data_IF_523858432751
#
_entry.id   IF_523858432751
#
_cell.length_a   1.000
_cell.length_b   1.000
_cell.length_c   1.000
_cell.angle_alpha   90.00
_cell.angle_beta   90.00
_cell.angle_gamma   90.00
#
_symmetry.space_group_name_H-M   'P 1'
#
loop_
_entity.id
_entity.type
_entity.pdbx_description
1 polymer ?
#
# COMPACT_ATOMS: atom_id res chain seq x y z
N UNK A 1 31.78 26.68 -42.55
CA UNK A 1 31.33 27.09 -41.26
C UNK A 1 32.26 25.87 -40.18
N UNK A 2 33.09 26.66 -39.70
CA UNK A 2 34.02 26.25 -38.86
C UNK A 2 33.66 25.34 -37.64
N UNK A 3 34.16 23.68 -37.78
CA UNK A 3 33.81 22.69 -36.82
C UNK A 3 33.89 23.42 -34.94
N UNK A 4 34.31 24.48 -34.51
CA UNK A 4 34.14 25.43 -33.82
C UNK A 4 33.19 25.25 -33.24
N UNK A 5 31.98 25.81 -34.13
CA UNK A 5 31.33 26.47 -33.80
C UNK A 5 30.39 25.28 -32.69
N UNK A 6 30.65 24.00 -32.88
CA UNK A 6 29.69 22.66 -31.99
C UNK A 6 30.46 22.09 -31.10
N UNK A 7 31.21 23.30 -30.26
CA UNK A 7 31.33 23.52 -28.76
C UNK A 7 30.30 24.19 -28.05
N UNK A 8 29.79 23.43 -26.98
CA UNK A 8 28.94 23.84 -26.30
C UNK A 8 28.14 23.12 -25.32
N UNK A 9 27.13 22.91 -24.41
CA UNK A 9 26.36 22.52 -23.51
C UNK A 9 24.82 21.78 -23.83
N UNK A 10 25.49 20.54 -24.81
CA UNK A 10 24.21 19.67 -25.13
C UNK A 10 22.93 19.38 -23.80
N UNK A 11 22.04 19.46 -24.07
CA UNK A 11 21.02 18.81 -22.76
C UNK A 11 20.20 17.67 -23.57
N UNK A 12 20.50 16.68 -22.81
CA UNK A 12 19.25 14.97 -23.36
C UNK A 12 17.92 15.47 -22.53
N UNK A 13 16.62 15.54 -22.82
CA UNK A 13 15.59 15.42 -22.05
C UNK A 13 14.88 14.61 -22.48
N UNK A 14 14.72 13.56 -21.80
CA UNK A 14 13.40 12.44 -21.93
C UNK A 14 12.14 13.03 -21.32
N UNK A 15 11.32 12.67 -22.25
CA UNK A 15 9.73 13.05 -21.40
C UNK A 15 8.73 11.80 -21.80
N UNK A 16 7.88 11.61 -20.49
CA UNK A 16 6.76 10.87 -20.74
C UNK A 16 5.41 11.71 -20.00
N UNK A 17 4.34 11.53 -20.29
CA UNK A 17 2.66 11.62 -20.08
C UNK A 17 2.78 12.14 -18.36
N UNK A 18 3.92 11.49 -17.76
CA UNK A 18 4.58 11.46 -15.82
C UNK A 18 5.10 12.40 -15.45
N UNK A 19 6.05 13.16 -16.54
CA UNK A 19 7.46 14.17 -16.29
C UNK A 19 8.14 13.79 -17.22
N UNK A 20 9.10 14.94 -16.40
CA UNK A 20 10.88 14.61 -17.84
C UNK A 20 12.20 14.57 -16.86
N UNK A 21 13.00 13.65 -17.39
CA UNK A 21 14.18 13.90 -16.96
C UNK A 21 15.09 14.69 -17.85
N UNK A 22 16.09 15.41 -17.61
CA UNK A 22 17.17 15.98 -18.09
C UNK A 22 19.05 15.60 -17.89
N UNK A 23 19.60 15.35 -18.78
CA UNK A 23 21.19 15.42 -18.64
C UNK A 23 21.81 16.36 -18.95
N UNK A 24 22.90 16.97 -18.88
CA UNK A 24 23.85 17.62 -19.81
C UNK A 24 25.28 17.34 -19.86
N UNK A 25 25.56 17.54 -21.12
CA UNK A 25 27.22 17.37 -21.06
C UNK A 25 27.79 18.38 -22.25
N UNK A 26 28.68 19.09 -21.50
CA UNK A 26 29.73 19.37 -22.87
C UNK A 26 30.68 19.14 -23.33
N UNK A 27 30.34 19.84 -24.34
CA UNK A 27 31.62 19.33 -25.88
C UNK A 27 32.02 20.17 -26.05
N UNK A 28 33.94 20.13 -26.09
CA UNK A 28 34.55 20.90 -26.36
C UNK A 28 34.66 20.60 -27.93
N UNK A 29 35.10 21.16 -28.74
CA UNK A 29 35.68 21.36 -30.10
C UNK A 29 36.96 22.39 -30.34
N UNK A 30 38.23 21.34 -30.49
CA UNK A 30 39.25 21.85 -30.56
C UNK A 30 39.99 21.50 -32.30
N UNK A 31 40.68 22.78 -32.84
CA UNK A 31 41.19 22.73 -33.98
C UNK A 31 42.25 21.80 -34.05
N UNK A 32 43.12 20.72 -35.04
CA UNK A 32 43.47 19.54 -35.84
C UNK A 32 45.22 20.66 -35.03
N UNK A 33 45.73 19.75 -34.00
CA UNK A 33 47.30 20.70 -33.71
C UNK A 33 47.08 20.81 -31.96
N UNK A 34 46.04 21.41 -31.39
CA UNK A 34 46.70 21.38 -29.92
C UNK A 34 46.89 19.33 -29.74
N UNK A 35 47.22 19.39 -28.29
CA UNK A 35 47.35 17.94 -27.85
C UNK A 35 46.46 18.29 -27.16
N UNK A 36 45.85 16.71 -28.25
CA UNK A 36 44.79 16.21 -27.70
C UNK A 36 44.51 15.30 -26.00
N UNK A 37 44.28 15.90 -25.35
CA UNK A 37 44.44 15.15 -24.18
C UNK A 37 42.80 15.00 -24.35
N UNK A 38 43.16 12.79 -24.59
CA UNK A 38 41.78 12.25 -25.03
C UNK A 38 41.44 12.53 -23.79
N UNK A 39 39.76 12.90 -23.96
CA UNK A 39 38.53 13.02 -22.13
C UNK A 39 38.44 11.19 -23.07
N UNK A 40 39.27 10.74 -21.90
CA UNK A 40 38.88 9.03 -21.73
C UNK A 40 37.73 8.76 -22.18
N UNK A 41 37.49 7.60 -23.06
CA UNK A 41 36.03 7.35 -23.12
C UNK A 41 36.11 6.70 -21.84
N UNK A 42 35.58 7.05 -20.92
CA UNK A 42 35.12 5.96 -19.79
C UNK A 42 35.06 4.64 -20.12
N UNK A 43 35.90 4.28 -19.93
CA UNK A 43 35.73 2.68 -19.37
C UNK A 43 34.79 2.08 -18.48
N UNK A 44 33.71 1.25 -18.86
CA UNK A 44 32.69 1.52 -18.12
C UNK A 44 32.85 0.70 -16.68
N UNK A 45 34.24 -0.30 -16.81
CA UNK A 45 34.44 -0.23 -15.41
C UNK A 45 35.61 0.41 -14.74
N UNK A 46 35.78 1.69 -14.60
CA UNK A 46 36.10 2.64 -14.17
C UNK A 46 34.97 3.11 -13.98
N UNK A 47 34.04 3.27 -14.11
CA UNK A 47 32.48 3.69 -13.06
C UNK A 47 32.03 2.65 -12.15
N UNK A 48 31.63 3.69 -10.87
CA UNK A 48 31.32 2.51 -10.12
C UNK A 48 29.82 1.77 -10.93
N UNK A 49 29.12 0.79 -9.96
CA UNK A 49 27.84 0.18 -9.78
C UNK A 49 27.04 0.52 -9.19
N UNK A 50 25.51 0.65 -9.64
CA UNK A 50 24.67 1.32 -8.94
C UNK A 50 24.78 0.92 -7.50
N UNK A 51 24.15 1.71 -6.55
CA UNK A 51 24.52 1.06 -4.83
C UNK A 51 23.01 0.39 -4.93
N UNK A 52 22.69 0.00 -3.48
CA UNK A 52 21.60 -0.92 -3.16
C UNK A 52 20.68 0.04 -3.64
N UNK A 53 19.06 -0.98 -3.48
CA UNK A 53 17.82 0.14 -3.43
C UNK A 53 17.96 1.28 -1.70
N UNK A 54 17.64 2.33 -1.77
CA UNK A 54 17.67 2.91 -0.30
C UNK A 54 16.83 2.80 0.42
N UNK A 55 17.09 2.40 2.06
CA UNK A 55 16.20 2.00 3.24
C UNK A 55 15.62 3.61 3.60
N UNK A 56 14.32 4.02 3.63
CA UNK A 56 14.21 4.70 4.59
C UNK A 56 14.39 4.56 6.29
N UNK A 57 15.05 5.05 6.76
CA UNK A 57 15.10 5.01 8.25
C UNK A 57 14.60 5.90 9.38
N UNK A 58 14.22 7.38 8.58
CA UNK A 58 13.61 8.14 9.62
C UNK A 58 12.67 9.33 8.95
N UNK A 59 11.20 9.49 9.23
CA UNK A 59 10.31 10.95 8.48
C UNK A 59 10.20 11.65 9.42
N UNK A 60 9.99 13.21 9.05
CA UNK A 60 9.71 13.92 10.00
C UNK A 60 8.80 14.92 8.83
N UNK A 61 8.05 15.37 9.56
CA UNK A 61 7.17 16.64 8.52
C UNK A 61 7.92 17.14 7.34
N UNK A 62 9.48 17.48 7.67
CA UNK A 62 10.40 18.64 6.19
C UNK A 62 11.72 17.57 6.24
N UNK A 63 12.18 16.51 6.75
CA UNK A 63 13.12 15.29 6.62
C UNK A 63 12.91 14.28 6.36
N UNK A 64 13.61 12.89 5.61
CA UNK A 64 13.84 11.88 5.19
C UNK A 64 15.13 11.47 5.57
N UNK A 65 15.58 10.11 6.39
CA UNK A 65 16.95 9.88 6.32
C UNK A 65 16.95 8.30 5.95
N UNK A 66 18.18 8.39 4.87
CA UNK A 66 17.90 7.44 4.06
C UNK A 66 19.20 6.55 4.31
N UNK A 67 19.20 5.53 4.19
CA UNK A 67 20.49 4.35 4.19
C UNK A 67 21.04 3.63 3.25
N UNK A 68 21.70 3.30 2.55
CA UNK A 68 22.05 2.51 1.66
C UNK A 68 23.31 1.54 1.17
N UNK A 69 23.71 0.39 0.50
CA UNK A 69 24.80 -0.06 0.89
C UNK A 69 25.63 0.49 -0.83
N UNK A 70 26.89 0.67 -0.72
CA UNK A 70 27.96 0.57 -1.71
C UNK A 70 27.75 -1.05 -2.50
N UNK A 71 27.89 -0.78 -3.78
CA UNK A 71 27.91 -1.95 -4.78
C UNK A 71 29.21 -2.40 -5.21
N UNK A 72 30.15 -3.40 -4.30
CA UNK A 72 31.51 -4.06 -4.38
C UNK A 72 31.97 -4.80 -5.70
N UNK A 73 31.05 -5.04 -6.76
CA UNK A 73 31.14 -5.54 -7.99
C UNK A 73 31.96 -4.58 -8.89
N UNK A 74 31.77 -3.61 -8.72
CA UNK A 74 32.47 -2.54 -9.73
C UNK A 74 33.15 -1.47 -9.23
N UNK A 75 33.67 -0.41 -10.25
CA UNK A 75 34.74 0.41 -9.43
C UNK A 75 34.64 0.93 -7.64
N UNK A 76 35.52 1.30 -7.00
CA UNK A 76 34.97 1.40 -5.15
C UNK A 76 34.50 3.12 -5.52
N UNK A 77 33.18 3.80 -4.98
CA UNK A 77 32.79 4.65 -4.81
C UNK A 77 33.25 6.21 -4.22
N UNK A 78 33.97 7.51 -4.23
CA UNK A 78 34.17 7.86 -3.40
C UNK A 78 32.96 8.76 -2.94
N UNK A 79 31.97 9.03 -3.39
CA UNK A 79 30.87 9.74 -3.02
C UNK A 79 29.70 9.29 -3.18
N UNK A 80 28.71 9.68 -2.83
CA UNK A 80 27.19 9.82 -3.48
C UNK A 80 26.55 10.97 -3.64
N UNK A 81 25.60 10.61 -4.67
CA UNK A 81 24.33 11.81 -5.07
C UNK A 81 23.15 11.38 -5.10
N UNK A 82 22.02 12.15 -4.27
CA UNK A 82 21.08 11.76 -3.78
C UNK A 82 19.95 12.22 -4.77
N UNK A 83 18.67 11.86 -5.42
CA UNK A 83 18.04 12.73 -6.58
C UNK A 83 17.06 12.02 -5.79
N UNK A 84 15.91 13.26 -6.30
CA UNK A 84 14.30 12.97 -5.49
C UNK A 84 13.23 13.05 -6.15
N UNK A 85 12.25 12.95 -6.57
CA UNK A 85 11.04 13.19 -7.32
C UNK A 85 9.81 13.62 -6.31
N UNK A 86 9.28 14.32 -6.53
CA UNK A 86 8.01 14.55 -6.08
C UNK A 86 6.90 15.65 -6.63
N UNK A 87 5.70 15.27 -6.76
CA UNK A 87 4.70 15.84 -7.58
C UNK A 87 4.34 17.28 -6.78
N UNK A 88 4.31 17.62 -5.23
CA UNK A 88 4.79 18.78 -4.92
C UNK A 88 6.05 19.74 -5.87
N UNK A 89 7.16 19.15 -5.79
CA UNK A 89 8.15 20.01 -5.91
C UNK A 89 8.31 20.09 -7.95
N UNK A 90 7.88 19.54 -8.64
CA UNK A 90 7.50 19.26 -9.92
C UNK A 90 7.07 18.74 -10.92
N UNK A 91 7.63 17.99 -11.68
CA UNK A 91 7.59 17.05 -12.72
C UNK A 91 8.53 16.30 -13.10
N UNK A 92 9.65 17.07 -12.32
CA UNK A 92 11.33 16.13 -13.01
C UNK A 92 12.03 16.05 -11.36
N UNK A 93 12.89 14.81 -11.37
CA UNK A 93 14.15 14.62 -10.94
C UNK A 93 15.10 15.86 -10.21
N UNK A 94 15.38 15.92 -9.08
CA UNK A 94 15.93 16.99 -8.52
C UNK A 94 17.32 16.14 -7.61
N UNK A 95 18.13 17.00 -8.06
CA UNK A 95 19.35 16.66 -6.78
C UNK A 95 18.84 17.30 -5.18
N UNK A 96 18.82 16.31 -4.52
CA UNK A 96 18.96 17.48 -3.06
C UNK A 96 20.32 17.58 -2.34
N UNK A 97 21.12 16.36 -2.57
CA UNK A 97 22.74 16.02 -2.14
C UNK A 97 23.30 15.73 -3.24
N UNK A 98 24.77 16.08 -3.25
CA UNK A 98 25.91 15.76 -3.88
C UNK A 98 26.65 15.38 -2.89
N UNK A 99 28.19 15.03 -3.39
CA UNK A 99 29.05 14.35 -2.96
C UNK A 99 29.50 14.15 -1.03
N UNK A 100 28.06 13.20 -1.19
CA UNK A 100 27.82 12.66 -0.01
C UNK A 100 28.92 11.36 0.42
N UNK A 101 29.84 11.36 1.58
CA UNK A 101 30.60 10.22 1.51
C UNK A 101 30.13 9.18 2.62
N UNK A 102 29.51 9.33 3.10
CA UNK A 102 28.44 7.74 3.91
C UNK A 102 27.47 7.61 3.53
N UNK A 103 27.34 6.37 3.53
CA UNK A 103 26.26 5.17 3.34
C UNK A 103 24.81 5.64 3.76
N UNK A 104 24.45 6.40 4.68
CA UNK A 104 23.38 7.25 4.99
C UNK A 104 23.52 9.11 4.70
N UNK A 105 22.37 9.29 5.14
CA UNK A 105 21.87 10.82 4.82
C UNK A 105 20.52 11.62 5.05
N UNK A 106 20.52 12.50 6.32
CA UNK A 106 19.56 12.93 6.39
C UNK A 106 19.24 14.22 5.40
N UNK A 107 18.20 14.29 4.45
CA UNK A 107 17.42 14.89 3.45
C UNK A 107 16.78 16.10 4.16
N UNK A 108 16.83 17.31 4.83
CA UNK A 108 16.25 18.48 5.16
C UNK A 108 15.71 19.02 4.03
N UNK A 109 14.77 20.07 4.92
CA UNK A 109 13.70 21.32 3.83
C UNK A 109 12.94 20.57 2.99
N UNK A 110 12.21 18.99 3.15
CA UNK A 110 10.81 19.10 2.36
C UNK A 110 10.02 19.36 2.22
N UNK A 111 8.99 19.36 0.90
CA UNK A 111 7.55 20.05 1.48
C UNK A 111 6.94 18.68 2.57
N UNK A 112 6.51 19.20 3.31
CA UNK A 112 5.12 18.64 4.45
C UNK A 112 3.85 18.09 3.35
N UNK A 113 3.58 16.92 4.08
CA UNK A 113 2.59 16.22 3.68
C UNK A 113 2.65 15.96 2.09
N UNK A 114 3.53 15.86 1.42
CA UNK A 114 4.13 15.00 -0.01
C UNK A 114 5.03 13.91 0.01
N UNK A 115 4.30 13.48 -1.33
CA UNK A 115 5.12 12.09 -0.89
C UNK A 115 6.38 12.30 -1.86
N UNK A 116 7.51 11.62 -1.80
CA UNK A 116 8.82 11.40 -2.11
C UNK A 116 9.03 10.02 -2.64
N UNK A 117 9.71 10.46 -3.56
CA UNK A 117 10.07 9.22 -4.26
C UNK A 117 11.73 9.43 -4.38
N UNK A 118 12.68 8.03 -3.82
CA UNK A 118 14.28 8.69 -3.72
C UNK A 118 15.32 7.75 -4.46
N UNK A 119 16.15 7.92 -5.34
CA UNK A 119 17.50 7.09 -5.97
C UNK A 119 19.11 7.66 -5.25
N UNK A 120 19.64 6.67 -5.60
CA UNK A 120 21.24 7.38 -5.27
C UNK A 120 22.11 6.54 -6.07
N UNK A 121 22.83 7.70 -6.49
CA UNK A 121 23.96 7.10 -7.77
C UNK A 121 25.55 6.96 -6.87
N UNK A 122 26.11 6.23 -7.02
CA UNK A 122 28.00 5.92 -7.00
C UNK A 122 28.30 7.26 -7.45
N UNK A 123 29.66 7.66 -6.68
CA UNK A 123 30.17 8.47 -8.06
C UNK A 123 31.95 8.71 -7.69
N UNK A 124 32.57 8.27 -8.58
CA UNK A 124 34.21 8.34 -8.58
C UNK A 124 34.85 9.50 -9.49
N UNK A 125 36.14 9.87 -9.08
CA UNK A 125 36.97 10.46 -10.28
C UNK A 125 36.74 10.09 -11.68
N UNK A 126 36.09 8.84 -12.31
CA UNK A 126 35.61 8.81 -13.58
C UNK A 126 33.99 8.99 -13.83
N UNK A 127 33.37 9.29 -13.08
CA UNK A 127 31.90 9.87 -13.24
C UNK A 127 30.52 9.12 -12.22
N UNK A 128 29.41 9.34 -12.72
CA UNK A 128 28.24 8.54 -11.97
C UNK A 128 27.67 7.25 -12.22
N UNK A 129 27.35 6.34 -11.65
CA UNK A 129 27.22 5.36 -11.52
C UNK A 129 25.54 5.47 -12.09
N UNK A 130 24.58 4.18 -13.08
CA UNK A 130 23.53 4.19 -13.11
C UNK A 130 22.76 4.60 -11.98
N UNK A 131 21.23 4.69 -11.32
CA UNK A 131 21.07 5.21 -10.44
C UNK A 131 20.45 3.84 -9.83
N UNK A 132 20.27 4.21 -8.72
CA UNK A 132 19.55 2.73 -7.74
C UNK A 132 18.07 2.12 -8.28
N UNK A 133 17.74 1.32 -7.88
CA UNK A 133 16.38 1.43 -7.70
C UNK A 133 15.68 2.24 -6.79
N UNK A 134 14.78 2.60 -7.22
CA UNK A 134 13.72 3.01 -6.52
C UNK A 134 13.07 3.36 -5.19
N UNK A 135 13.48 3.97 -4.25
CA UNK A 135 13.13 3.55 -2.42
C UNK A 135 11.60 3.49 -2.82
N UNK A 136 11.03 3.29 -2.05
CA UNK A 136 9.36 2.85 -1.26
C UNK A 136 8.90 4.57 -1.38
N UNK A 137 7.99 4.61 -1.82
CA UNK A 137 7.09 6.26 -1.69
C UNK A 137 6.77 6.24 -0.25
N UNK A 138 7.90 7.57 0.16
CA UNK A 138 7.39 7.66 1.52
C UNK A 138 6.53 9.21 1.76
N UNK A 139 5.92 9.45 2.38
CA UNK A 139 4.89 10.92 2.80
C UNK A 139 5.63 11.64 3.66
N UNK A 140 6.12 12.72 3.73
CA UNK A 140 6.59 13.60 4.77
C UNK A 140 5.74 14.37 5.52
N UNK A 141 5.34 13.86 6.77
CA UNK A 141 4.64 14.16 8.17
C UNK A 141 5.37 13.84 9.36
N UNK A 142 4.68 14.29 9.92
CA UNK A 142 5.13 14.32 11.63
C UNK A 142 4.61 13.17 11.69
N UNK A 143 5.76 12.25 12.50
CA UNK A 143 5.58 11.17 12.93
C UNK A 143 5.12 11.61 14.73
N UNK A 144 4.18 11.12 15.34
CA UNK A 144 3.71 11.60 16.97
C UNK A 144 4.85 11.74 17.77
N UNK A 145 4.94 12.44 18.48
CA UNK A 145 6.21 12.59 18.98
C UNK A 145 6.64 11.35 19.79
N UNK A 146 6.40 10.20 19.87
CA UNK A 146 6.95 9.12 20.73
C UNK A 146 8.45 8.31 19.75
N UNK A 147 8.43 9.21 18.57
CA UNK A 147 9.54 8.26 17.68
C UNK A 147 10.80 9.01 17.72
N UNK A 148 11.36 10.24 18.31
CA UNK A 148 12.68 10.55 17.96
C UNK A 148 12.88 9.65 19.10
N UNK A 149 14.06 8.85 18.66
CA UNK A 149 15.44 8.20 19.14
C UNK A 149 14.82 6.54 19.69
N UNK A 150 13.80 5.61 19.04
CA UNK A 150 13.49 4.63 19.54
C UNK A 150 13.59 3.74 18.08
N UNK A 151 14.14 2.88 18.94
CA UNK A 151 14.84 1.62 18.25
C UNK A 151 14.13 0.97 17.52
N UNK A 152 14.01 0.78 15.98
CA UNK A 152 12.36 0.26 15.43
C UNK A 152 12.46 -1.44 15.71
N UNK A 153 13.60 -1.83 16.67
CA UNK A 153 13.44 -3.20 17.29
C UNK A 153 12.42 -2.63 18.19
N UNK A 154 12.80 -1.71 18.99
CA UNK A 154 11.64 -1.66 20.31
C UNK A 154 10.17 -1.25 19.78
N UNK A 155 10.28 -0.67 18.74
CA UNK A 155 8.80 -0.19 18.16
C UNK A 155 7.91 -1.90 17.62
N UNK A 156 8.84 -2.67 16.68
CA UNK A 156 8.41 -4.02 17.12
C UNK A 156 7.84 -5.21 17.80
N UNK A 157 8.96 -4.41 19.04
CA UNK A 157 8.53 -5.24 19.87
C UNK A 157 7.24 -4.98 21.01
N UNK A 158 7.75 -3.44 21.07
CA UNK A 158 6.32 -2.70 21.98
C UNK A 158 4.86 -3.16 21.13
N UNK A 159 4.98 -3.11 19.63
CA UNK A 159 3.85 -3.28 19.34
C UNK A 159 3.63 -4.52 18.78
N UNK A 160 4.24 -5.78 19.05
CA UNK A 160 3.95 -6.87 19.13
C UNK A 160 3.53 -7.49 20.31
N UNK A 161 3.80 -6.80 21.08
CA UNK A 161 3.52 -7.05 22.94
C UNK A 161 2.04 -6.14 22.87
N UNK A 162 2.00 -5.88 22.11
CA UNK A 162 -0.16 -5.00 22.06
C UNK A 162 -0.93 -6.18 21.93
N UNK A 163 -1.33 -6.61 23.04
CA UNK A 163 -2.56 -7.23 23.07
C UNK A 163 -4.34 -6.80 23.18
N UNK A 164 -4.79 -7.23 21.76
CA UNK A 164 -5.74 -6.91 21.09
C UNK A 164 -6.71 -8.11 21.11
N UNK A 165 -8.34 -7.59 22.30
CA UNK A 165 -9.25 -8.67 22.53
C UNK A 165 -10.60 -8.27 21.37
N UNK A 166 -10.69 -8.87 20.55
CA UNK A 166 -11.63 -8.72 19.42
C UNK A 166 -12.80 -9.37 20.53
N UNK A 167 -13.89 -8.35 20.57
CA UNK A 167 -15.44 -8.75 20.84
C UNK A 167 -16.25 -9.18 20.14
N UNK A 168 -17.30 -10.52 20.54
CA UNK A 168 -18.17 -10.50 19.45
C UNK A 168 -18.46 -9.87 18.67
N UNK A 169 -18.27 -9.94 17.09
CA UNK A 169 -19.17 -9.34 16.29
C UNK A 169 -20.37 -8.82 16.14
N UNK A 170 -20.57 -7.63 16.15
CA UNK A 170 -22.52 -7.33 16.10
C UNK A 170 -22.54 -7.00 14.73
N UNK A 171 -23.88 -8.41 13.87
CA UNK A 171 -24.73 -8.00 12.77
C UNK A 171 -25.36 -6.95 13.07
N UNK A 172 -25.20 -6.02 12.29
CA UNK A 172 -25.91 -4.99 11.57
C UNK A 172 -27.06 -4.87 10.96
N UNK A 173 -26.54 -5.54 9.58
CA UNK A 173 -27.62 -6.10 8.21
C UNK A 173 -26.56 -7.34 8.15
N UNK A 174 -28.06 -7.68 6.37
CA UNK A 174 -27.52 -8.61 5.75
C UNK A 174 -26.05 -8.27 4.97
N UNK A 175 -25.49 -7.09 5.04
CA UNK A 175 -23.92 -6.33 4.21
C UNK A 175 -23.00 -6.03 4.99
N UNK A 176 -23.81 -5.47 6.28
CA UNK A 176 -22.63 -4.93 7.73
C UNK A 176 -22.44 -5.87 9.28
N UNK A 177 -21.47 -5.69 9.40
CA UNK A 177 -20.82 -6.00 10.77
C UNK A 177 -19.80 -5.23 11.53
N UNK A 178 -20.67 -4.79 12.66
CA UNK A 178 -19.62 -4.04 13.65
C UNK A 178 -18.59 -4.92 14.14
N UNK A 179 -17.47 -4.48 13.90
CA UNK A 179 -16.28 -4.91 15.08
C UNK A 179 -15.97 -4.47 16.26
N UNK A 180 -15.61 -4.53 17.29
CA UNK A 180 -15.13 -3.80 18.58
C UNK A 180 -14.33 -4.77 19.24
N UNK A 181 -13.07 -3.88 19.78
CA UNK A 181 -12.10 -4.48 20.54
C UNK A 181 -11.58 -3.46 21.28
N UNK A 182 -10.89 -4.64 22.69
CA UNK A 182 -10.47 -3.53 23.45
C UNK A 182 -8.37 -4.19 23.86
N UNK A 183 -7.90 -3.28 23.85
CA UNK A 183 -6.74 -2.98 23.76
C UNK A 183 -6.18 -3.12 25.70
N UNK A 184 -5.78 -4.56 26.24
CA UNK A 184 -5.48 -4.61 27.29
C UNK A 184 -4.48 -3.22 27.90
N UNK A 185 -2.89 -2.97 27.03
CA UNK A 185 -1.89 -2.41 27.08
C UNK A 185 -2.30 -0.87 25.85
N UNK A 186 -2.63 0.16 26.55
CA UNK A 186 -1.97 1.25 25.33
C UNK A 186 -0.50 1.30 25.10
N UNK A 187 -0.30 1.27 23.83
CA UNK A 187 1.06 1.91 23.34
C UNK A 187 0.94 3.12 22.38
N UNK A 188 2.26 3.84 22.88
CA UNK A 188 2.08 5.42 22.01
C UNK A 188 2.60 5.33 20.59
N UNK A 189 2.83 3.46 20.18
CA UNK A 189 2.68 3.18 18.82
C UNK A 189 1.73 2.79 17.95
N UNK A 190 0.58 3.02 19.26
CA UNK A 190 -0.59 2.62 18.28
C UNK A 190 -0.97 3.81 17.05
N UNK A 191 -0.63 3.87 15.74
CA UNK A 191 -1.05 4.89 15.51
C UNK A 191 -2.77 4.46 14.56
N UNK A 192 -3.16 3.28 14.48
CA UNK A 192 -4.11 2.72 14.63
C UNK A 192 -4.73 1.34 13.91
N UNK A 193 -5.60 0.98 13.44
CA UNK A 193 -6.28 -0.54 13.62
C UNK A 193 -5.99 -1.47 12.09
N UNK A 194 -5.80 -2.47 11.63
CA UNK A 194 -6.38 -2.93 10.75
C UNK A 194 -7.50 -4.10 11.22
N UNK A 195 -8.77 -3.85 10.37
CA UNK A 195 -9.54 -5.02 10.55
C UNK A 195 -9.53 -5.79 9.46
N UNK A 196 -8.92 -7.19 9.76
CA UNK A 196 -9.02 -8.29 8.77
C UNK A 196 -10.12 -8.71 8.44
N UNK A 197 -10.68 -8.94 7.47
CA UNK A 197 -11.93 -10.05 7.27
C UNK A 197 -12.02 -10.96 6.36
N UNK A 198 -12.43 -12.25 6.52
CA UNK A 198 -12.35 -12.93 5.06
C UNK A 198 -14.01 -13.92 5.63
N UNK A 199 -14.01 -14.51 4.14
CA UNK A 199 -15.67 -15.50 4.18
C UNK A 199 -14.66 -16.79 4.68
N UNK A 200 -15.04 -17.52 5.88
CA UNK A 200 -15.09 -18.65 6.65
C UNK A 200 -14.56 -19.46 5.69
N UNK A 201 -13.44 -20.28 5.82
CA UNK A 201 -12.93 -21.76 4.93
C UNK A 201 -14.59 -22.69 5.01
N UNK A 202 -14.97 -22.71 6.05
CA UNK A 202 -16.34 -23.89 5.75
C UNK A 202 -17.29 -23.36 5.41
N UNK A 203 -17.30 -22.11 4.34
CA UNK A 203 -18.13 -22.17 3.31
C UNK A 203 -17.62 -22.60 2.05
N UNK A 204 -16.76 -23.49 2.12
CA UNK A 204 -16.42 -23.79 0.54
C UNK A 204 -15.38 -23.19 -0.09
N UNK A 205 -15.11 -21.68 -0.37
CA UNK A 205 -14.24 -21.29 -0.83
C UNK A 205 -13.06 -20.45 -0.01
N UNK A 206 -11.91 -21.13 0.11
CA UNK A 206 -10.68 -20.07 0.86
C UNK A 206 -10.39 -18.34 -0.04
N UNK A 207 -10.87 -17.80 0.83
CA UNK A 207 -10.54 -16.39 0.41
C UNK A 207 -9.43 -15.64 1.03
N UNK A 208 -8.41 -14.59 0.63
CA UNK A 208 -7.73 -13.99 1.05
C UNK A 208 -8.49 -12.99 2.02
N UNK A 209 -7.83 -12.34 3.33
CA UNK A 209 -8.04 -11.52 3.72
C UNK A 209 -7.92 -10.26 3.36
N UNK A 210 -9.39 -9.28 3.44
CA UNK A 210 -9.51 -8.35 2.77
C UNK A 210 -9.44 -7.34 3.97
N UNK A 211 -8.95 -6.19 3.83
CA UNK A 211 -8.57 -5.28 5.26
C UNK A 211 -9.18 -3.87 4.83
N UNK A 212 -9.89 -3.31 5.98
CA UNK A 212 -10.16 -2.03 6.40
C UNK A 212 -9.75 -1.37 7.86
N UNK A 213 -8.71 -0.09 7.27
CA UNK A 213 -8.15 0.45 7.58
C UNK A 213 -8.76 1.30 8.56
N UNK A 214 -8.31 1.33 10.00
CA UNK A 214 -8.97 2.44 11.01
C UNK A 214 -7.99 3.15 11.23
N UNK A 215 -7.60 4.63 10.68
CA UNK A 215 -6.59 5.44 10.93
C UNK A 215 -6.68 6.08 12.15
N UNK A 216 -6.60 6.27 13.31
CA UNK A 216 -7.20 6.55 14.52
C UNK A 216 -6.97 5.31 15.92
N UNK A 217 -5.74 5.90 16.79
CA UNK A 217 -5.75 4.63 17.28
C UNK A 217 -6.67 4.67 18.97
N UNK A 218 -7.59 5.73 18.64
CA UNK A 218 -8.64 6.39 19.83
C UNK A 218 -9.82 5.33 19.39
N UNK A 219 -10.02 5.07 18.42
CA UNK A 219 -11.21 4.39 18.20
C UNK A 219 -11.41 2.40 18.63
N UNK A 220 -12.28 2.16 19.28
CA UNK A 220 -12.30 0.55 19.38
C UNK A 220 -13.57 -0.02 18.88
N UNK A 221 -13.96 0.82 17.55
CA UNK A 221 -14.72 -0.13 16.38
C UNK A 221 -15.08 0.28 15.23
N UNK A 222 -14.97 -0.68 14.14
CA UNK A 222 -15.52 -0.34 12.87
C UNK A 222 -16.51 -0.83 12.50
N UNK A 223 -16.83 -0.76 11.57
CA UNK A 223 -18.37 -0.96 10.57
C UNK A 223 -17.18 -1.47 9.26
N UNK A 224 -17.42 -2.76 8.85
CA UNK A 224 -17.39 -3.44 8.07
C UNK A 224 -18.32 -3.79 6.86
N UNK A 225 -18.43 -2.68 6.08
CA UNK A 225 -19.60 -2.46 4.92
C UNK A 225 -19.15 -3.65 3.98
N UNK A 226 -20.32 -4.01 2.84
CA UNK A 226 -20.66 -4.84 1.60
C UNK A 226 -20.22 -6.15 1.40
N UNK A 227 -20.80 -6.77 2.82
CA UNK A 227 -20.64 -8.10 2.94
C UNK A 227 -21.78 -8.99 2.10
N UNK A 228 -21.17 -10.40 1.66
CA UNK A 228 -21.79 -11.21 1.18
C UNK A 228 -23.32 -11.21 2.13
N UNK A 229 -24.39 -12.06 2.04
CA UNK A 229 -25.71 -11.91 2.93
C UNK A 229 -25.74 -13.58 3.13
N UNK A 230 -25.85 -13.82 4.03
CA UNK A 230 -25.70 -14.94 4.83
C UNK A 230 -24.79 -15.90 5.23
N UNK A 231 -23.52 -15.18 4.42
CA UNK A 231 -22.31 -15.86 4.78
C UNK A 231 -21.76 -15.84 6.36
N UNK A 232 -20.90 -16.68 6.39
CA UNK A 232 -20.13 -16.46 7.76
C UNK A 232 -19.03 -16.11 7.55
N UNK A 233 -18.28 -14.89 8.09
CA UNK A 233 -17.15 -14.37 8.21
C UNK A 233 -15.88 -14.65 9.51
N UNK A 234 -14.90 -14.61 9.35
CA UNK A 234 -13.78 -14.14 10.17
C UNK A 234 -13.24 -13.33 10.39
N UNK A 235 -13.10 -12.63 11.37
CA UNK A 235 -12.46 -11.23 11.60
C UNK A 235 -11.80 -11.12 12.49
N UNK A 236 -10.27 -10.24 13.13
CA UNK A 236 -9.54 -10.09 13.10
C UNK A 236 -8.63 -9.03 13.05
N UNK A 237 -8.14 -8.37 14.31
CA UNK A 237 -7.60 -6.95 14.47
C UNK A 237 -6.04 -7.12 14.61
N UNK A 238 -5.10 -6.01 13.79
CA UNK A 238 -4.09 -5.83 14.43
C UNK A 238 -3.99 -4.33 14.12
N UNK A 239 -3.27 -4.13 15.26
CA UNK A 239 -2.53 -2.61 15.46
C UNK A 239 -1.49 -2.54 14.75
N UNK A 240 -1.21 -1.21 14.12
CA UNK A 240 0.01 -0.82 13.20
C UNK A 240 0.43 1.12 13.26
N UNK A 241 1.33 0.66 13.25
CA UNK A 241 2.61 2.25 13.21
C UNK A 241 3.45 2.15 12.20
N UNK A 242 3.29 3.67 11.04
CA UNK A 242 3.48 3.24 9.92
C UNK A 242 3.39 2.00 9.01
N UNK A 243 4.79 1.48 8.52
CA UNK A 243 4.44 0.45 8.16
C UNK A 243 5.25 -1.02 9.11
N UNK A 244 5.22 -0.45 10.46
CA UNK A 244 5.06 -1.71 11.28
C UNK A 244 3.89 -2.33 11.67
N UNK A 245 3.84 -3.80 11.75
CA UNK A 245 2.33 -4.23 12.15
C UNK A 245 2.74 -5.27 13.73
N UNK A 246 1.85 -4.75 14.40
CA UNK A 246 1.75 -5.86 15.65
C UNK A 246 0.82 -6.74 15.73
N UNK A 247 0.86 -7.85 16.20
CA UNK A 247 0.53 -9.26 16.38
C UNK A 247 -0.96 -8.99 16.61
N UNK A 248 -2.09 -9.68 15.49
CA UNK A 248 -3.32 -10.34 15.44
C UNK A 248 -3.79 -10.80 16.73
N UNK A 249 -5.10 -10.23 16.81
CA UNK A 249 -6.15 -10.82 17.82
C UNK A 249 -6.54 -11.81 17.70
N UNK A 250 -7.03 -12.50 18.56
CA UNK A 250 -7.95 -13.65 18.26
C UNK A 250 -8.58 -13.71 16.96
N UNK A 251 -9.11 -14.65 16.59
CA UNK A 251 -10.54 -14.69 15.39
C UNK A 251 -11.62 -15.04 16.09
N UNK A 252 -12.71 -14.08 15.84
CA UNK A 252 -14.05 -13.80 16.02
C UNK A 252 -14.45 -14.05 14.53
N UNK A 253 -15.68 -14.96 14.47
CA UNK A 253 -16.38 -15.39 13.88
C UNK A 253 -18.30 -14.37 13.55
N UNK A 254 -18.81 -14.17 12.65
CA UNK A 254 -19.98 -13.65 12.59
C UNK A 254 -20.97 -13.92 11.09
N UNK A 255 -22.07 -14.29 11.33
CA UNK A 255 -22.62 -14.68 9.87
C UNK A 255 -23.63 -13.64 9.93
N UNK A 256 -23.69 -12.88 8.53
CA UNK A 256 -24.42 -12.03 8.21
C UNK A 256 -26.07 -12.29 7.93
N UNK A 257 -26.45 -11.78 7.89
CA UNK A 257 -28.39 -12.16 8.02
C UNK A 257 -28.79 -12.12 6.75
N UNK A 258 -29.38 -12.97 6.60
CA UNK A 258 -30.63 -13.06 5.43
C UNK A 258 -31.92 -12.80 5.44
N UNK A 259 -31.64 -12.12 3.86
CA UNK A 259 -32.72 -11.04 3.85
C UNK A 259 -33.76 -11.40 3.15
N UNK A 260 -35.13 -11.30 3.49
CA UNK A 260 -36.45 -11.78 3.00
C UNK A 260 -35.96 -11.88 1.40
N UNK A 261 -36.59 -12.93 0.86
CA UNK A 261 -36.91 -13.47 -0.60
C UNK A 261 -37.54 -12.00 -1.44
N UNK A 262 -36.65 -11.47 -2.27
CA UNK A 262 -37.14 -10.81 -2.84
C UNK A 262 -38.00 -10.30 -4.30
N UNK A 263 -38.46 -12.07 -4.20
CA UNK A 263 -39.60 -12.32 -5.28
C UNK A 263 -40.32 -13.48 -4.76
N UNK A 264 -41.46 -13.88 -5.18
CA UNK A 264 -42.03 -14.82 -4.61
C UNK A 264 -41.92 -16.59 -5.52
N UNK A 265 -42.72 -17.64 -4.77
CA UNK A 265 -42.42 -18.55 -5.47
C UNK A 265 -42.94 -18.52 -7.17
N UNK A 266 -42.67 -19.27 -8.08
CA UNK A 266 -42.84 -19.64 -9.33
C UNK A 266 -44.09 -20.17 -9.59
N UNK A 267 -44.31 -20.07 -10.98
CA UNK A 267 -45.43 -21.25 -11.31
C UNK A 267 -46.56 -22.41 -10.72
N UNK A 268 -47.07 -20.92 -9.79
CA UNK A 268 -47.92 -21.15 -8.70
C UNK A 268 -49.36 -21.68 -9.71
N UNK A 269 -49.47 -23.01 -8.99
CA UNK A 269 -51.12 -23.62 -10.06
C UNK A 269 -51.83 -24.30 -8.85
N UNK A 270 -52.90 -24.26 -8.82
CA UNK A 270 -54.33 -24.61 -8.41
C UNK A 270 -55.29 -25.75 -9.15
N UNK A 271 -55.65 -26.62 -8.41
CA UNK A 271 -56.05 -27.53 -9.56
C UNK A 271 -57.37 -28.04 -8.74
N UNK A 272 -58.22 -28.95 -8.86
CA UNK A 272 -59.05 -29.26 -7.64
C UNK A 272 -58.88 -30.77 -7.69
N UNK A 273 -58.54 -30.89 -6.07
CA UNK A 273 -58.42 -32.52 -5.50
C UNK A 273 -59.59 -33.13 -4.89
N UNK A 274 -59.57 -34.40 -5.76
CA UNK A 274 -60.83 -35.71 -5.15
C UNK A 274 -62.46 -35.28 -5.83
N UNK A 275 -62.64 -36.32 -6.22
CA UNK A 275 -64.25 -36.31 -6.96
C UNK A 275 -65.02 -35.40 -6.44
N UNK A 276 -64.97 -35.12 -5.31
CA UNK A 276 -66.08 -33.98 -4.69
C UNK A 276 -65.86 -32.84 -4.29
N UNK A 277 -65.06 -32.39 -5.31
CA UNK A 277 -64.88 -30.71 -5.62
C UNK A 277 -64.55 -29.96 -3.97
N UNK A 278 -64.15 -30.64 -2.90
CA UNK A 278 -64.37 -29.81 -1.84
C UNK A 278 -62.78 -29.88 -0.76
N UNK A 279 -61.66 -30.48 -2.24
CA UNK A 279 -60.14 -29.89 -2.00
C UNK A 279 -60.05 -29.72 -3.20
N UNK A 280 -58.97 -28.38 -2.74
CA UNK A 280 -57.76 -27.98 -3.80
C UNK A 280 -55.99 -28.53 -3.66
N UNK A 281 -55.45 -28.37 -4.19
CA UNK A 281 -53.70 -28.69 -4.80
C UNK A 281 -53.40 -28.00 -5.06
N UNK A 282 -53.00 -26.57 -4.00
CA UNK A 282 -51.36 -25.66 -4.49
C UNK A 282 -50.24 -26.31 -4.64
N UNK A 283 -49.90 -25.82 -5.93
CA UNK A 283 -48.27 -26.26 -6.47
C UNK A 283 -47.45 -25.10 -6.99
N UNK A 284 -46.03 -25.11 -6.67
CA UNK A 284 -45.15 -23.89 -7.13
C UNK A 284 -43.97 -24.34 -6.94
N UNK A 285 -42.94 -23.56 -7.95
CA UNK A 285 -41.77 -23.67 -7.75
C UNK A 285 -41.06 -22.84 -6.75
N UNK A 286 -39.90 -22.71 -5.77
CA UNK A 286 -39.22 -21.84 -5.62
C UNK A 286 -38.99 -20.56 -5.91
N UNK A 287 -38.81 -19.63 -5.16
CA UNK A 287 -38.02 -18.48 -6.09
C UNK A 287 -36.82 -18.33 -6.61
N UNK A 288 -36.16 -17.84 -7.76
CA UNK A 288 -35.68 -17.79 -8.07
C UNK A 288 -33.64 -17.32 -7.58
N UNK A 289 -33.09 -18.39 -7.81
CA UNK A 289 -32.14 -18.74 -6.75
C UNK A 289 -31.64 -17.00 -5.99
N UNK A 290 -31.40 -16.16 -7.25
CA UNK A 290 -30.51 -14.59 -7.22
C UNK A 290 -32.07 -13.85 -6.31
N UNK A 291 -32.49 -14.25 -6.15
CA UNK A 291 -33.35 -13.49 -5.45
C UNK A 291 -34.27 -14.07 -3.78
N UNK A 292 -33.58 -15.51 -3.65
CA UNK A 292 -33.83 -15.50 -2.24
C UNK A 292 -33.39 -15.01 -1.14
N UNK A 293 -32.60 -14.47 -1.61
CA UNK A 293 -31.67 -13.32 -0.44
C UNK A 293 -31.48 -14.38 1.07
N UNK A 294 -31.33 -15.67 1.07
CA UNK A 294 -30.96 -16.64 1.68
C UNK A 294 -31.70 -18.24 1.66
N UNK A 295 -31.56 -18.87 2.92
CA UNK A 295 -32.17 -20.12 2.46
C UNK A 295 -33.53 -19.72 2.52
N UNK A 296 -34.49 -21.12 2.10
CA UNK A 296 -35.92 -20.43 2.48
C UNK A 296 -36.42 -21.54 3.49
N UNK A 297 -36.60 -21.05 4.30
CA UNK A 297 -37.07 -21.48 5.63
C UNK A 297 -38.54 -22.19 5.65
N UNK A 298 -39.71 -21.66 5.23
CA UNK A 298 -41.25 -21.64 5.22
C UNK A 298 -41.80 -21.09 3.62
N UNK A 299 -43.25 -21.84 3.77
CA UNK A 299 -43.85 -21.46 3.17
C UNK A 299 -45.25 -21.25 3.55
N UNK A 300 -45.91 -19.91 3.40
CA UNK A 300 -47.10 -19.68 4.28
C UNK A 300 -48.12 -19.68 3.19
N UNK A 301 -49.14 -20.07 2.99
CA UNK A 301 -50.84 -20.08 2.23
C UNK A 301 -51.69 -19.53 2.75
N UNK A 302 -52.10 -18.13 2.47
CA UNK A 302 -53.26 -17.23 3.00
C UNK A 302 -54.32 -17.93 2.17
N UNK A 303 -55.69 -17.38 2.88
CA UNK A 303 -57.37 -16.99 2.15
C UNK A 303 -57.56 -16.35 2.53
N UNK A 304 -57.64 -15.24 1.36
CA UNK A 304 -58.07 -14.14 2.34
C UNK A 304 -59.65 -14.49 1.78
N UNK A 305 -60.88 -14.31 2.37
CA UNK A 305 -62.02 -14.12 2.80
C UNK A 305 -63.10 -13.53 3.00
#
# INVERSE_FOLDING_TARGET
>A
MSSLSDSGTYTCIASTPSGEASWRAHLDVQEFGAPVQPNRPTDPALIPSPPSKPEVTDVTRTSVTLSWKPNLSGATPTSYVVEAFSHASGSSWQTLAEHVKTESLVLKGLRPSAVYLFLVRAANAYGLSDPSHIADAIKTQDIPPTSQGVDHRQIQTELGDVLIHLHNPSILSSSSVRVQWTVEQQSPYIQGYKVLFRASPAEGHRSDWSVLEVRTAAEDSAVVPHLRKGVTYEFKVRPFFNEFQGTDSDVKVGRTLEEAPSAPPRDVTVTESGDNGTAVLVAWQPPPADQRNGMVLEYKVKIDR
#
